data_IF_076016834477
#
_entry.id   IF_076016834477
#
_cell.length_a   1.000
_cell.length_b   1.000
_cell.length_c   1.000
_cell.angle_alpha   90.00
_cell.angle_beta   90.00
_cell.angle_gamma   90.00
#
_symmetry.space_group_name_H-M   'P 1'
#
loop_
_entity.id
_entity.type
_entity.pdbx_description
1 polymer ?
#
# COMPACT_ATOMS: atom_id res chain seq x y z
N UNK A 1 4.83 -0.12 11.06
CA UNK A 1 3.63 -0.04 9.87
C UNK A 1 3.77 1.44 9.04
N UNK A 2 2.68 1.57 8.29
CA UNK A 2 2.62 2.23 7.37
C UNK A 2 2.16 4.05 8.13
N UNK A 3 3.08 5.02 7.76
CA UNK A 3 2.53 6.40 8.37
C UNK A 3 1.06 7.26 7.73
N UNK A 4 1.04 6.91 6.40
CA UNK A 4 -0.17 6.90 5.48
C UNK A 4 -0.18 6.34 4.32
N UNK A 5 -1.29 6.48 3.57
CA UNK A 5 -1.68 6.23 1.79
C UNK A 5 -1.98 7.79 1.66
N UNK A 6 -1.98 6.93 0.24
CA UNK A 6 -2.23 8.25 -1.10
C UNK A 6 -3.48 7.41 -1.48
N UNK A 7 -4.37 8.04 -1.93
CA UNK A 7 -6.20 7.35 -2.63
C UNK A 7 -6.27 8.27 -3.43
N UNK A 8 -7.17 7.72 -4.13
CA UNK A 8 -8.46 8.85 -5.38
C UNK A 8 -8.95 9.71 -4.41
N UNK A 9 -9.30 10.98 -5.40
CA UNK A 9 -10.51 12.04 -4.61
C UNK A 9 -11.26 11.84 -4.11
N UNK A 10 -12.07 10.04 -4.04
CA UNK A 10 -13.51 9.71 -2.92
C UNK A 10 -14.51 10.88 -2.96
N UNK A 11 -14.79 11.54 -4.12
CA UNK A 11 -16.03 12.43 -4.13
C UNK A 11 -17.20 12.34 -3.59
N UNK A 12 -17.58 11.01 -3.51
CA UNK A 12 -18.35 10.92 -3.64
C UNK A 12 -18.76 10.22 -2.14
N UNK A 13 -18.06 9.85 -0.94
CA UNK A 13 -17.29 9.63 -0.04
C UNK A 13 -17.54 11.71 1.36
N UNK A 14 -16.49 11.82 0.05
CA UNK A 14 -16.09 13.55 0.84
C UNK A 14 -17.35 14.42 0.72
N UNK A 15 -18.18 14.22 -0.32
CA UNK A 15 -19.40 14.86 0.07
C UNK A 15 -19.24 16.25 -0.45
N UNK A 16 -19.17 17.19 0.68
CA UNK A 16 -19.17 18.65 0.86
C UNK A 16 -17.79 19.29 1.08
N UNK A 17 -16.81 18.14 1.64
CA UNK A 17 -15.52 18.10 2.36
C UNK A 17 -14.45 18.47 1.05
N UNK A 18 -13.44 18.92 1.14
CA UNK A 18 -12.50 18.97 0.32
C UNK A 18 -11.13 18.43 0.26
N UNK A 19 -10.78 17.95 -0.61
CA UNK A 19 -9.50 16.89 -1.09
C UNK A 19 -8.42 17.49 -0.34
N UNK A 20 -8.41 18.98 -0.16
CA UNK A 20 -7.25 19.19 -0.13
C UNK A 20 -6.49 19.07 1.83
N UNK A 21 -7.68 18.79 2.76
CA UNK A 21 -6.91 18.51 4.29
C UNK A 21 -6.42 16.20 4.14
N UNK A 22 -5.56 16.42 5.22
CA UNK A 22 -5.02 15.71 5.80
C UNK A 22 -6.25 14.84 6.24
N UNK A 23 -6.73 13.53 6.30
CA UNK A 23 -7.88 13.02 6.61
C UNK A 23 -7.00 11.45 7.37
N UNK A 24 -7.57 11.08 8.70
CA UNK A 24 -7.28 9.68 9.02
C UNK A 24 -8.48 8.54 8.82
N UNK A 25 -7.88 7.23 8.61
CA UNK A 25 -9.19 6.29 8.51
C UNK A 25 -9.42 6.19 10.17
N UNK A 26 -10.84 5.88 9.92
CA UNK A 26 -11.39 5.40 11.66
C UNK A 26 -10.74 4.41 12.16
N UNK A 27 -10.66 3.52 11.16
CA UNK A 27 -9.94 1.72 11.76
C UNK A 27 -8.75 2.19 11.78
N UNK A 28 -8.01 3.04 11.87
CA UNK A 28 -6.68 3.47 12.24
C UNK A 28 -6.03 4.70 11.79
N UNK A 29 -6.72 5.21 13.21
CA UNK A 29 -6.46 6.87 13.29
C UNK A 29 -5.08 7.03 13.21
N UNK A 30 -3.70 6.29 13.54
CA UNK A 30 -2.52 6.83 13.27
C UNK A 30 -2.20 6.92 11.76
N UNK A 31 -3.08 5.94 10.30
CA UNK A 31 -2.99 6.65 9.21
C UNK A 31 -3.27 7.66 8.59
N UNK A 32 -2.54 8.31 7.70
CA UNK A 32 -2.84 9.74 7.04
C UNK A 32 -3.34 9.48 6.02
N UNK A 33 -4.56 9.79 5.14
CA UNK A 33 -4.58 9.71 4.05
C UNK A 33 -4.52 11.18 3.30
N UNK A 34 -3.79 10.89 2.29
CA UNK A 34 -3.76 12.06 1.30
C UNK A 34 -4.58 12.07 0.21
N UNK A 35 -5.65 12.69 -0.48
CA UNK A 35 -6.60 12.46 -1.42
C UNK A 35 -6.33 13.61 -2.71
N UNK A 36 -5.99 12.32 -3.93
CA UNK A 36 -5.78 12.84 -5.30
C UNK A 36 -6.83 14.30 -5.16
N UNK A 37 -6.42 15.38 -5.51
CA UNK A 37 -7.18 16.42 -6.76
C UNK A 37 -7.65 15.97 -8.00
N UNK A 38 -8.57 15.57 -8.19
CA UNK A 38 -8.95 14.87 -9.19
C UNK A 38 -9.16 16.16 -10.53
N UNK A 39 -9.43 17.66 -10.28
CA UNK A 39 -9.91 17.86 -11.54
C UNK A 39 -8.55 18.63 -11.84
N UNK A 40 -7.69 18.93 -10.84
CA UNK A 40 -6.40 19.37 -11.50
C UNK A 40 -5.23 18.07 -11.99
N UNK A 41 -5.52 17.17 -11.41
CA UNK A 41 -4.47 15.72 -11.82
C UNK A 41 -5.50 15.79 -13.24
N UNK A 42 -6.95 15.75 -13.21
CA UNK A 42 -7.02 15.35 -14.88
C UNK A 42 -6.68 16.54 -15.80
N UNK A 43 -6.77 17.73 -15.71
CA UNK A 43 -6.40 19.02 -16.40
C UNK A 43 -4.89 17.98 -16.96
N UNK A 44 -3.98 18.15 -16.27
CA UNK A 44 -2.73 17.87 -16.73
C UNK A 44 -2.79 15.89 -17.56
N UNK A 45 -3.58 15.45 -17.13
CA UNK A 45 -3.70 13.52 -17.34
C UNK A 45 -4.28 13.75 -18.74
N UNK A 46 -5.43 14.11 -18.75
CA UNK A 46 -6.67 13.90 -19.70
C UNK A 46 -6.79 15.62 -20.53
N UNK A 47 -6.65 16.47 -20.17
CA UNK A 47 -7.50 17.52 -20.76
C UNK A 47 -6.43 18.55 -21.38
N UNK A 48 -5.16 18.24 -20.79
CA UNK A 48 -3.54 19.28 -21.21
C UNK A 48 -3.28 19.50 -22.74
N UNK A 49 -3.90 18.59 -23.97
CA UNK A 49 -3.60 18.50 -25.39
C UNK A 49 -4.96 18.69 -25.96
N UNK A 50 -5.89 18.62 -25.08
CA UNK A 50 -7.77 18.95 -25.49
C UNK A 50 -7.74 20.29 -25.96
N UNK A 51 -7.36 20.87 -27.74
CA UNK A 51 -7.79 22.36 -27.96
C UNK A 51 -9.75 22.92 -27.50
N UNK A 52 -10.43 21.68 -27.54
CA UNK A 52 -11.70 22.12 -27.30
C UNK A 52 -12.20 22.28 -25.90
N UNK A 53 -10.87 22.27 -25.02
CA UNK A 53 -11.35 21.78 -23.41
C UNK A 53 -11.07 23.42 -22.82
N UNK A 54 -12.47 24.02 -22.37
CA UNK A 54 -12.34 25.49 -21.90
C UNK A 54 -10.81 26.10 -21.50
N UNK A 55 -10.18 25.29 -20.72
CA UNK A 55 -9.15 25.39 -20.13
C UNK A 55 -7.96 25.88 -20.73
N UNK A 56 -7.95 25.06 -22.33
CA UNK A 56 -6.82 25.37 -22.97
C UNK A 56 -6.28 26.94 -23.55
N UNK A 57 -4.93 27.19 -23.85
CA UNK A 57 -4.56 26.14 -23.27
C UNK A 57 -3.61 26.34 -22.01
N UNK A 58 -3.51 25.24 -21.55
CA UNK A 58 -3.01 24.98 -19.91
C UNK A 58 -1.98 25.90 -19.57
N UNK A 59 -1.03 26.71 -18.97
CA UNK A 59 -0.08 27.24 -18.43
C UNK A 59 0.71 27.16 -17.45
N UNK A 60 1.57 27.18 -16.82
CA UNK A 60 2.09 26.77 -15.74
C UNK A 60 1.78 27.82 -14.85
N UNK A 61 1.60 28.72 -14.70
CA UNK A 61 1.52 29.84 -14.13
C UNK A 61 -0.33 30.08 -13.38
N UNK A 62 -0.61 29.62 -14.54
CA UNK A 62 -1.92 29.67 -14.60
C UNK A 62 -2.72 28.45 -13.80
N UNK A 63 -1.92 27.31 -13.66
CA UNK A 63 -1.91 26.44 -13.41
C UNK A 63 -1.73 26.16 -11.59
N UNK A 64 -0.50 26.80 -11.45
CA UNK A 64 -0.46 27.02 -10.08
C UNK A 64 -0.86 28.45 -9.13
N UNK A 65 -1.25 29.49 -10.03
CA UNK A 65 -2.15 30.91 -9.57
C UNK A 65 -3.40 29.99 -9.19
N UNK A 66 -4.49 28.65 -9.52
CA UNK A 66 -5.62 28.31 -9.21
C UNK A 66 -5.33 27.48 -7.64
N UNK A 67 -3.81 27.29 -7.68
CA UNK A 67 -3.41 26.39 -6.22
C UNK A 67 -3.20 27.53 -5.24
N UNK A 68 -2.45 28.28 -6.07
CA UNK A 68 -2.06 29.84 -4.67
C UNK A 68 -2.89 30.51 -4.22
N UNK A 69 -4.22 30.67 -4.93
CA UNK A 69 -5.70 31.47 -4.18
C UNK A 69 -6.69 30.50 -3.68
N UNK A 70 -6.27 28.91 -3.63
CA UNK A 70 -7.20 28.29 -2.51
C UNK A 70 -7.55 29.16 -1.55
N UNK A 71 -8.35 28.72 -0.44
CA UNK A 71 -8.51 28.72 0.91
C UNK A 71 -6.72 28.42 1.54
N UNK A 72 -6.67 29.20 2.91
CA UNK A 72 -5.83 29.46 3.34
C UNK A 72 -5.52 28.28 4.55
N UNK A 73 -6.43 28.21 4.79
CA UNK A 73 -7.02 27.13 5.98
C UNK A 73 -6.60 25.49 5.03
N UNK A 74 -6.45 25.55 3.69
CA UNK A 74 -6.40 23.80 3.19
C UNK A 74 -4.98 23.77 3.33
N UNK A 75 -4.41 22.44 3.70
CA UNK A 75 -3.40 22.02 3.82
C UNK A 75 -2.59 21.55 3.11
N UNK A 76 -2.80 20.82 1.83
CA UNK A 76 -1.99 20.61 0.63
C UNK A 76 -3.35 19.86 -0.35
N UNK A 77 -2.14 20.07 -1.54
CA UNK A 77 -2.83 19.85 -3.38
C UNK A 77 -2.10 18.62 -3.44
N UNK A 78 -3.09 17.60 -3.40
CA UNK A 78 -2.21 16.53 -4.12
C UNK A 78 -2.57 16.10 -5.81
N UNK A 79 -1.65 16.29 -6.82
CA UNK A 79 -1.77 16.24 -7.82
C UNK A 79 -0.95 14.41 -8.39
N UNK A 80 -2.11 13.40 -8.69
CA UNK A 80 -1.40 11.88 -8.56
C UNK A 80 -1.86 11.81 -10.78
N UNK A 81 -1.09 11.59 -11.13
CA UNK A 81 -1.67 10.76 -12.63
C UNK A 81 -0.51 9.88 -13.44
N UNK A 82 -0.79 9.18 -14.07
CA UNK A 82 0.45 8.12 -14.51
C UNK A 82 1.34 9.05 -15.22
N UNK A 83 2.65 8.59 -15.04
CA UNK A 83 3.53 8.67 -15.78
C UNK A 83 3.58 8.92 -17.18
N UNK A 84 2.74 8.06 -18.28
CA UNK A 84 1.96 7.34 -19.41
C UNK A 84 1.83 8.87 -19.71
N UNK A 85 1.37 10.35 -19.10
CA UNK A 85 0.51 11.43 -20.05
C UNK A 85 1.75 12.39 -20.16
N UNK A 86 3.03 11.59 -19.60
CA UNK A 86 3.96 12.69 -20.36
C UNK A 86 4.83 12.56 -21.63
N UNK A 87 3.97 12.35 -22.66
CA UNK A 87 4.26 11.99 -23.98
C UNK A 87 4.11 10.48 -24.55
N UNK A 88 2.86 10.26 -23.85
CA UNK A 88 2.01 9.09 -24.60
C UNK A 88 0.59 9.29 -24.39
N UNK A 89 0.02 9.86 -22.90
CA UNK A 89 -1.39 10.07 -23.62
C UNK A 89 -1.61 11.68 -23.65
N UNK A 90 -0.56 12.84 -23.10
CA UNK A 90 -0.31 13.77 -24.02
C UNK A 90 1.16 13.69 -25.12
N UNK A 91 0.86 13.93 -25.93
CA UNK A 91 1.87 13.91 -27.07
C UNK A 91 3.11 15.26 -26.60
N UNK A 92 4.73 15.03 -26.81
CA UNK A 92 5.20 15.72 -26.88
C UNK A 92 5.11 17.32 -27.59
N UNK A 93 4.50 16.87 -28.67
CA UNK A 93 4.18 18.15 -29.67
C UNK A 93 3.04 19.26 -28.28
N UNK A 94 2.67 19.02 -27.37
CA UNK A 94 1.71 19.83 -26.42
C UNK A 94 2.88 20.40 -25.81
N UNK A 95 3.66 20.50 -25.80
CA UNK A 95 5.06 21.16 -24.93
C UNK A 95 4.27 20.99 -23.53
N UNK A 96 4.32 19.42 -23.15
CA UNK A 96 3.63 19.05 -21.33
C UNK A 96 5.03 18.93 -20.80
N UNK A 97 5.95 18.44 -21.60
CA UNK A 97 7.75 18.65 -20.55
C UNK A 97 7.92 19.80 -19.95
N UNK A 98 7.43 21.15 -21.09
CA UNK A 98 7.75 22.42 -20.68
C UNK A 98 7.24 23.18 -19.71
N UNK A 99 5.59 22.51 -19.74
CA UNK A 99 4.70 22.97 -18.44
C UNK A 99 5.36 22.63 -17.30
N UNK A 100 5.57 21.20 -17.19
CA UNK A 100 6.17 20.04 -15.92
C UNK A 100 7.69 21.35 -15.20
N UNK A 101 8.55 21.53 -16.58
CA UNK A 101 9.68 22.05 -16.20
C UNK A 101 9.26 23.74 -15.37
N UNK A 102 8.30 24.31 -15.94
CA UNK A 102 7.85 25.67 -15.62
C UNK A 102 7.43 25.18 -14.05
N UNK A 103 6.70 24.36 -13.84
CA UNK A 103 5.58 24.38 -12.50
C UNK A 103 6.67 24.71 -11.55
N UNK A 104 7.99 24.16 -11.21
CA UNK A 104 8.72 24.69 -9.64
C UNK A 104 8.92 25.91 -9.42
N UNK A 105 9.14 26.88 -11.05
CA UNK A 105 9.30 28.06 -11.02
C UNK A 105 8.22 29.33 -10.83
N UNK A 106 7.02 28.61 -11.48
CA UNK A 106 5.60 29.45 -11.34
C UNK A 106 5.48 29.34 -9.57
N UNK A 107 5.60 27.97 -8.77
CA UNK A 107 5.32 27.50 -7.86
C UNK A 107 5.99 28.68 -6.64
N UNK A 108 7.56 28.52 -6.87
CA UNK A 108 8.44 29.85 -5.90
C UNK A 108 7.77 31.06 -6.15
N UNK A 109 7.60 31.26 -7.27
CA UNK A 109 6.98 32.78 -7.49
C UNK A 109 5.78 33.27 -7.11
N UNK A 110 4.84 32.08 -7.13
CA UNK A 110 3.66 32.44 -6.06
C UNK A 110 3.65 31.58 -4.75
N UNK A 111 4.88 31.57 -4.07
CA UNK A 111 4.87 30.49 -2.65
C UNK A 111 4.07 29.64 -2.31
N UNK A 112 3.91 29.14 -3.72
CA UNK A 112 3.66 27.72 -3.27
C UNK A 112 4.78 26.41 -2.84
N UNK A 113 4.76 26.07 -1.67
CA UNK A 113 6.08 24.52 -2.12
C UNK A 113 4.99 23.28 -1.98
N UNK A 114 6.56 22.37 -2.69
CA UNK A 114 6.88 21.12 -3.26
C UNK A 114 6.96 20.48 -1.84
N UNK A 115 6.26 19.60 -1.58
CA UNK A 115 6.60 18.36 -0.29
C UNK A 115 6.49 17.04 -0.62
N UNK A 116 7.21 16.07 -0.08
CA UNK A 116 7.31 15.38 -0.28
C UNK A 116 6.17 14.61 0.92
N UNK A 117 5.14 13.01 0.22
CA UNK A 117 3.99 11.89 1.10
C UNK A 117 4.66 12.48 2.74
N UNK A 118 6.22 11.71 3.19
CA UNK A 118 6.20 11.60 4.46
C UNK A 118 6.71 13.62 4.89
N UNK A 119 7.38 14.22 4.79
CA UNK A 119 6.94 15.51 4.96
C UNK A 119 5.74 16.18 5.60
N UNK A 120 4.64 15.73 3.93
CA UNK A 120 3.12 16.24 4.71
C UNK A 120 2.94 15.62 5.94
N UNK A 121 3.19 14.07 6.11
CA UNK A 121 2.88 12.78 6.84
C UNK A 121 3.37 13.57 8.71
N UNK A 122 4.84 14.27 8.45
CA UNK A 122 5.35 14.66 9.76
C UNK A 122 5.15 15.72 10.22
N UNK A 123 4.40 16.76 9.24
CA UNK A 123 4.28 18.28 9.62
C UNK A 123 2.59 18.44 9.75
N UNK A 124 1.87 17.60 8.83
CA UNK A 124 0.88 17.79 8.94
C UNK A 124 -0.52 16.97 9.82
N UNK A 125 -1.33 17.72 11.06
CA UNK A 125 -2.30 16.96 11.59
C UNK A 125 -3.45 16.24 10.63
N UNK A 126 -4.21 15.17 10.95
CA UNK A 126 -5.60 15.26 9.77
C UNK A 126 -6.59 16.01 10.85
N UNK A 127 -7.25 16.38 10.00
CA UNK A 127 -8.59 17.64 10.27
C UNK A 127 -9.80 16.83 10.82
N UNK A 128 -9.43 15.29 10.13
CA UNK A 128 -10.84 14.16 10.60
C UNK A 128 -11.03 13.29 9.96
N UNK A 129 -11.90 12.22 10.22
CA UNK A 129 -12.40 10.95 9.82
C UNK A 129 -13.04 10.94 8.27
N UNK A 130 -12.33 9.61 7.99
CA UNK A 130 -12.63 9.68 6.27
C UNK A 130 -12.95 8.16 6.20
N UNK A 131 -13.79 7.47 6.05
CA UNK A 131 -14.54 6.27 6.03
C UNK A 131 -14.66 5.83 4.30
N UNK A 132 -14.38 4.95 4.00
CA UNK A 132 -14.18 5.23 2.12
C UNK A 132 -14.24 2.91 2.13
N UNK A 133 -15.53 2.72 2.64
CA UNK A 133 -16.21 1.66 2.51
C UNK A 133 -16.48 0.82 1.45
N UNK A 134 -15.89 1.37 0.28
CA UNK A 134 -16.30 0.24 -1.20
C UNK A 134 -14.64 0.89 -2.00
N UNK A 135 -14.09 -0.15 -2.42
CA UNK A 135 -13.22 0.28 -3.28
C UNK A 135 -13.14 1.19 -4.51
N UNK A 136 -11.93 2.10 -4.41
CA UNK A 136 -11.87 3.22 -5.11
C UNK A 136 -10.95 2.72 -6.22
N UNK A 137 -11.03 3.76 -7.36
CA UNK A 137 -9.85 3.89 -8.53
C UNK A 137 -9.98 5.03 -9.40
N UNK A 138 -8.94 5.32 -9.82
CA UNK A 138 -8.39 6.78 -10.68
C UNK A 138 -9.53 6.78 -12.40
N UNK A 139 -9.92 5.13 -12.80
CA UNK A 139 -10.39 5.09 -13.56
C UNK A 139 -12.08 5.04 -14.10
N UNK A 140 -12.15 6.07 -15.39
CA UNK A 140 -13.39 6.14 -15.25
C UNK A 140 -14.16 7.07 -14.89
N UNK A 141 -15.50 7.26 -14.78
CA UNK A 141 -16.38 8.21 -14.36
C UNK A 141 -16.70 7.69 -13.06
N UNK A 142 -16.77 6.29 -13.04
CA UNK A 142 -17.49 5.81 -11.72
C UNK A 142 -16.44 5.59 -10.61
N UNK A 143 -15.22 6.13 -10.85
CA UNK A 143 -13.79 5.58 -10.09
C UNK A 143 -14.20 4.64 -9.00
N UNK A 144 -14.96 3.32 -9.20
CA UNK A 144 -14.73 2.03 -8.92
C UNK A 144 -13.69 1.35 -9.41
N UNK A 145 -13.21 -0.30 -9.06
CA UNK A 145 -13.36 -1.14 -10.21
C UNK A 145 -14.00 -1.86 -11.06
N UNK A 146 -14.97 -1.23 -11.47
CA UNK A 146 -15.73 -2.14 -12.64
C UNK A 146 -15.09 -2.18 -14.42
N UNK A 147 -13.77 -1.32 -14.40
CA UNK A 147 -12.67 -1.32 -15.41
C UNK A 147 -12.58 -2.91 -15.18
N UNK A 148 -12.36 -3.43 -14.32
CA UNK A 148 -11.20 -4.50 -13.93
C UNK A 148 -12.17 -5.69 -13.61
N UNK A 149 -13.46 -5.96 -12.98
CA UNK A 149 -14.20 -6.24 -12.07
C UNK A 149 -15.68 -6.45 -12.83
N UNK A 150 -16.22 -5.35 -13.68
CA UNK A 150 -17.56 -5.02 -14.19
C UNK A 150 -18.23 -5.88 -14.94
N UNK A 151 -17.67 -7.06 -15.52
CA UNK A 151 -18.38 -8.01 -16.48
C UNK A 151 -18.36 -9.32 -16.16
N UNK A 152 -19.24 -10.11 -16.59
CA UNK A 152 -18.95 -11.88 -15.93
C UNK A 152 -17.54 -12.20 -16.56
N UNK A 153 -16.98 -11.92 -17.60
CA UNK A 153 -15.67 -12.60 -17.91
C UNK A 153 -14.63 -12.14 -17.02
N UNK A 154 -14.46 -11.21 -16.39
CA UNK A 154 -13.58 -10.43 -15.70
C UNK A 154 -13.83 -11.39 -14.48
N UNK A 155 -15.47 -11.06 -13.93
CA UNK A 155 -15.63 -11.80 -12.85
C UNK A 155 -14.67 -13.58 -12.89
N UNK A 156 -15.34 -13.80 -13.62
CA UNK A 156 -15.24 -15.75 -13.85
C UNK A 156 -13.58 -15.82 -13.74
N UNK A 157 -12.95 -14.90 -14.68
CA UNK A 157 -10.94 -14.87 -14.60
C UNK A 157 -10.80 -14.82 -13.32
N UNK A 158 -11.16 -13.60 -12.76
CA UNK A 158 -10.59 -13.35 -11.29
C UNK A 158 -10.94 -14.47 -9.89
N UNK A 159 -12.33 -14.81 -10.29
CA UNK A 159 -12.70 -16.04 -9.16
C UNK A 159 -11.71 -17.32 -9.32
N UNK A 160 -11.85 -17.93 -10.68
CA UNK A 160 -10.98 -19.19 -11.06
C UNK A 160 -9.02 -18.65 -10.77
N UNK A 161 -8.67 -17.51 -10.94
CA UNK A 161 -7.59 -17.01 -10.92
C UNK A 161 -7.18 -17.53 -9.26
N UNK A 162 -8.23 -17.00 -8.19
CA UNK A 162 -8.04 -16.93 -6.57
C UNK A 162 -8.50 -18.35 -5.92
N UNK A 163 -9.34 -19.10 -6.95
CA UNK A 163 -9.33 -20.52 -6.36
C UNK A 163 -7.91 -21.38 -6.08
N UNK A 164 -7.06 -21.03 -6.50
CA UNK A 164 -5.91 -21.36 -6.11
C UNK A 164 -4.98 -20.82 -4.96
N UNK A 165 -5.22 -20.32 -5.40
CA UNK A 165 -4.43 -18.75 -4.11
C UNK A 165 -3.69 -19.56 -3.13
N UNK A 166 -4.53 -20.34 -2.38
CA UNK A 166 -4.10 -21.12 -0.95
C UNK A 166 -2.94 -22.17 -1.64
N UNK A 167 -3.26 -22.64 -2.83
CA UNK A 167 -2.30 -23.77 -2.82
C UNK A 167 -1.15 -23.62 -4.11
N UNK A 168 -0.86 -22.16 -4.11
CA UNK A 168 0.18 -21.33 -4.75
C UNK A 168 0.92 -21.19 -3.38
N UNK A 169 0.42 -20.44 -2.38
CA UNK A 169 0.95 -19.73 -1.44
C UNK A 169 1.69 -21.27 -0.65
N UNK A 170 1.28 -22.62 -0.30
CA UNK A 170 1.62 -23.51 0.56
C UNK A 170 2.97 -24.16 -0.65
N UNK A 171 2.40 -24.46 -1.55
CA UNK A 171 3.63 -24.95 -2.46
C UNK A 171 4.89 -24.24 -2.43
N UNK A 172 4.63 -22.79 -2.39
CA UNK A 172 5.81 -21.59 -2.74
C UNK A 172 6.71 -22.20 -3.77
N UNK A 173 6.58 -22.95 -4.76
CA UNK A 173 7.36 -22.69 -5.98
C UNK A 173 7.96 -22.03 -6.37
N UNK A 174 9.33 -21.01 -6.80
CA UNK A 174 9.55 -20.21 -7.23
C UNK A 174 9.28 -20.03 -8.80
N UNK A 175 8.59 -20.75 -9.16
CA UNK A 175 8.08 -20.82 -10.83
C UNK A 175 6.83 -20.70 -11.29
N UNK A 176 6.13 -21.60 -10.17
CA UNK A 176 4.63 -21.35 -9.65
C UNK A 176 4.75 -19.67 -9.41
N UNK A 177 5.39 -19.06 -7.88
CA UNK A 177 4.98 -17.77 -7.96
C UNK A 177 5.36 -16.79 -8.83
N UNK A 178 6.47 -16.97 -9.74
CA UNK A 178 6.49 -15.90 -10.68
C UNK A 178 5.36 -15.53 -11.44
N UNK A 179 4.71 -17.19 -12.27
CA UNK A 179 3.72 -16.86 -12.74
C UNK A 179 2.80 -16.47 -12.43
N UNK A 180 2.29 -16.79 -11.09
CA UNK A 180 1.10 -16.25 -10.35
C UNK A 180 1.26 -14.61 -10.41
N UNK A 181 2.34 -14.07 -10.19
CA UNK A 181 2.60 -12.85 -10.09
C UNK A 181 2.16 -12.07 -11.52
N UNK A 182 2.56 -12.75 -12.44
CA UNK A 182 1.83 -12.08 -13.27
C UNK A 182 0.79 -12.01 -14.10
N UNK A 183 0.14 -13.66 -13.63
CA UNK A 183 -1.18 -13.44 -13.44
C UNK A 183 -2.32 -12.63 -13.01
N UNK A 184 -1.74 -11.56 -11.61
CA UNK A 184 -2.02 -11.42 -10.87
C UNK A 184 -2.49 -9.44 -11.80
N UNK A 185 -1.48 -9.56 -12.71
CA UNK A 185 -1.25 -7.86 -13.16
C UNK A 185 -2.98 -7.45 -13.84
N UNK A 186 -3.06 -6.12 -12.96
CA UNK A 186 -4.56 -5.84 -13.26
C UNK A 186 -5.07 -5.74 -14.88
N UNK A 187 -3.75 -5.40 -15.68
CA UNK A 187 -3.81 -4.96 -17.14
C UNK A 187 -4.66 -6.44 -17.98
N UNK A 188 -4.20 -7.68 -17.14
CA UNK A 188 -5.13 -9.16 -17.85
C UNK A 188 -6.63 -8.89 -17.76
N UNK A 189 -7.33 -8.26 -16.87
CA UNK A 189 -8.71 -8.31 -16.64
C UNK A 189 -9.08 -6.76 -17.12
N UNK A 190 -8.56 -6.06 -17.19
CA UNK A 190 -8.78 -4.73 -17.78
C UNK A 190 -8.74 -4.78 -19.54
N UNK A 191 -8.11 -5.70 -20.14
CA UNK A 191 -8.27 -5.83 -21.40
C UNK A 191 -9.31 -7.06 -21.90
N UNK A 192 -10.33 -7.14 -20.66
CA UNK A 192 -11.59 -7.97 -21.25
C UNK A 192 -12.64 -7.11 -20.99
N UNK A 193 -12.27 -5.38 -20.70
CA UNK A 193 -13.43 -4.57 -20.39
C UNK A 193 -14.45 -4.90 -21.40
N UNK A 194 -15.78 -4.28 -21.55
CA UNK A 194 -16.86 -4.16 -22.24
C UNK A 194 -17.15 -2.26 -22.31
N UNK A 195 -16.30 -1.85 -21.10
CA UNK A 195 -16.96 -0.86 -20.86
C UNK A 195 -16.22 0.75 -22.45
N UNK A 196 -16.58 1.50 -22.84
CA UNK A 196 -15.92 2.66 -23.48
C UNK A 196 -14.99 3.13 -22.40
N UNK A 197 -13.87 3.55 -22.92
CA UNK A 197 -12.54 3.82 -22.34
C UNK A 197 -12.65 5.72 -22.72
N UNK A 198 -12.69 6.73 -22.20
CA UNK A 198 -12.49 8.32 -22.53
C UNK A 198 -10.83 8.13 -22.62
N UNK A 199 -9.85 7.48 -22.04
CA UNK A 199 -9.01 7.21 -22.03
C UNK A 199 -8.86 6.11 -23.18
N UNK A 200 -7.82 6.38 -24.42
CA UNK A 200 -8.30 5.59 -25.63
C UNK A 200 -7.58 3.89 -25.15
N UNK A 201 -8.35 2.80 -25.38
CA UNK A 201 -8.76 1.88 -25.12
C UNK A 201 -6.98 0.75 -25.42
N UNK A 202 -6.23 0.92 -24.99
CA UNK A 202 -4.96 0.25 -25.42
C UNK A 202 -5.32 -1.59 -24.91
N UNK A 203 -5.80 -1.60 -25.68
CA UNK A 203 -6.07 -3.59 -25.86
C UNK A 203 -5.24 -4.00 -25.80
N UNK A 204 -4.13 -3.24 -26.25
CA UNK A 204 -2.56 -4.20 -26.14
C UNK A 204 -2.58 -4.87 -27.35
N UNK A 205 -2.01 -6.30 -27.44
CA UNK A 205 -2.33 -7.55 -28.69
C UNK A 205 -3.92 -7.95 -29.27
N UNK A 206 -5.01 -7.53 -28.38
CA UNK A 206 -6.36 -8.28 -28.36
C UNK A 206 -6.93 -7.48 -29.04
N UNK A 207 -7.72 -8.23 -30.56
CA UNK A 207 -8.42 -7.58 -30.83
C UNK A 207 -9.93 -7.06 -30.34
N UNK A 208 -10.65 -7.92 -29.50
CA UNK A 208 -11.12 -8.14 -28.69
C UNK A 208 -12.03 -8.39 -27.25
N UNK A 209 -12.33 -7.88 -25.95
CA UNK A 209 -12.56 -8.37 -25.33
C UNK A 209 -12.56 -9.84 -24.66
N UNK A 210 -13.18 -10.56 -25.76
CA UNK A 210 -13.18 -11.94 -25.55
C UNK A 210 -11.92 -12.62 -26.17
N UNK A 211 -11.27 -12.18 -26.93
CA UNK A 211 -10.39 -12.83 -27.08
C UNK A 211 -8.85 -12.66 -25.69
N UNK A 212 -9.39 -11.22 -25.34
CA UNK A 212 -8.21 -11.33 -24.11
C UNK A 212 -8.77 -12.21 -23.02
N UNK A 213 -10.39 -12.37 -23.08
CA UNK A 213 -10.37 -13.25 -21.73
C UNK A 213 -10.18 -14.60 -22.50
N UNK A 214 -10.57 -15.60 -23.75
CA UNK A 214 -9.96 -16.47 -23.81
C UNK A 214 -8.63 -16.74 -23.82
N UNK A 215 -7.82 -15.79 -24.09
CA UNK A 215 -6.60 -16.37 -23.68
C UNK A 215 -5.51 -16.21 -22.41
N UNK A 216 -6.28 -15.49 -21.69
CA UNK A 216 -6.30 -15.71 -20.39
C UNK A 216 -6.44 -16.97 -19.82
N UNK A 217 -7.60 -17.06 -20.19
CA UNK A 217 -8.10 -18.62 -19.32
C UNK A 217 -7.60 -19.69 -19.78
N UNK A 218 -7.08 -20.03 -21.03
CA UNK A 218 -6.65 -21.13 -21.44
C UNK A 218 -4.75 -21.21 -21.10
N UNK A 219 -4.24 -19.88 -21.25
CA UNK A 219 -3.00 -19.87 -19.77
C UNK A 219 -3.27 -19.74 -18.43
N UNK A 220 -4.43 -19.30 -17.70
CA UNK A 220 -4.66 -20.09 -16.71
C UNK A 220 -5.48 -21.18 -16.49
N UNK A 221 -5.84 -21.47 -16.92
CA UNK A 221 -5.95 -22.94 -17.40
C UNK A 221 -4.96 -24.30 -17.31
N UNK A 222 -3.98 -23.86 -17.88
CA UNK A 222 -2.25 -24.86 -18.04
C UNK A 222 -1.90 -23.93 -16.74
N UNK A 223 -2.05 -23.23 -16.26
CA UNK A 223 -1.74 -22.74 -14.60
C UNK A 223 -1.99 -23.56 -13.49
N UNK A 224 -3.52 -24.10 -13.55
CA UNK A 224 -4.31 -24.25 -12.55
C UNK A 224 -3.79 -25.55 -12.76
N UNK A 225 -3.15 -26.47 -13.59
CA UNK A 225 -2.81 -27.99 -13.77
C UNK A 225 -1.74 -27.81 -13.10
N UNK A 226 -0.85 -26.81 -13.69
CA UNK A 226 0.46 -27.40 -13.17
C UNK A 226 0.62 -26.92 -11.52
N UNK A 227 -0.50 -26.21 -11.26
CA UNK A 227 -0.60 -25.85 -9.65
C UNK A 227 -0.64 -27.59 -8.54
N UNK A 228 -2.16 -27.85 -9.52
CA UNK A 228 -2.91 -29.13 -9.02
C UNK A 228 -1.69 -30.53 -9.15
N UNK A 229 -0.77 -30.61 -10.37
CA UNK A 229 0.16 -31.46 -10.40
C UNK A 229 0.99 -31.64 -9.06
N UNK A 230 1.70 -30.26 -8.47
CA UNK A 230 2.30 -30.02 -7.16
C UNK A 230 1.95 -31.29 -5.86
N UNK A 231 0.38 -31.29 -5.97
CA UNK A 231 -0.11 -32.05 -5.08
C UNK A 231 -0.30 -33.62 -5.37
N UNK A 232 -0.17 -34.55 -4.10
CA UNK A 232 -0.58 -35.61 -4.18
C UNK A 232 -2.03 -35.67 -4.43
N UNK A 233 -2.93 -36.79 -5.41
CA UNK A 233 -3.46 -37.34 -6.21
C UNK A 233 -4.80 -37.89 -4.85
N UNK A 234 -3.81 -38.12 -4.17
CA UNK A 234 -4.33 -38.96 -2.27
C UNK A 234 -5.01 -38.14 -1.37
N UNK A 235 -4.42 -36.84 -1.83
CA UNK A 235 -4.99 -35.65 -1.05
C UNK A 235 -6.31 -35.21 -0.67
N UNK A 236 -7.43 -35.97 -0.30
CA UNK A 236 -8.81 -35.43 -0.08
C UNK A 236 -8.87 -34.13 0.27
N UNK A 237 -9.92 -33.71 -0.39
CA UNK A 237 -10.43 -32.02 -0.57
C UNK A 237 -10.80 -31.75 1.30
N UNK A 238 -11.42 -32.75 1.91
CA UNK A 238 -11.36 -32.64 3.35
C UNK A 238 -10.28 -32.36 4.08
N UNK A 239 -9.20 -32.97 3.78
CA UNK A 239 -7.61 -33.09 4.68
C UNK A 239 -7.00 -31.75 4.31
N UNK A 240 -7.18 -31.28 2.95
CA UNK A 240 -6.80 -29.85 1.98
C UNK A 240 -7.33 -28.77 2.97
N UNK A 241 -8.58 -29.29 3.05
CA UNK A 241 -9.35 -27.74 3.73
C UNK A 241 -9.27 -28.17 5.35
N UNK A 242 -9.23 -29.06 5.82
CA UNK A 242 -8.48 -28.95 7.44
C UNK A 242 -7.11 -28.15 7.56
N UNK A 243 -5.96 -28.33 6.41
CA UNK A 243 -4.82 -28.07 6.62
C UNK A 243 -4.64 -26.43 6.19
N UNK A 244 -6.01 -26.23 5.37
CA UNK A 244 -6.16 -24.64 5.33
C UNK A 244 -6.51 -24.08 6.49
N UNK A 245 -7.84 -24.27 7.29
CA UNK A 245 -7.56 -24.36 8.07
C UNK A 245 -6.95 -24.19 9.00
N UNK A 246 -6.24 -25.10 10.05
CA UNK A 246 -5.29 -25.22 10.65
C UNK A 246 -3.88 -23.52 10.26
N UNK A 247 -3.44 -23.80 9.20
CA UNK A 247 -2.89 -22.64 8.44
C UNK A 247 -3.50 -20.72 8.86
N UNK A 248 -4.72 -21.15 8.71
CA UNK A 248 -5.55 -19.59 8.53
C UNK A 248 -5.45 -19.32 10.15
N UNK A 249 -5.76 -20.07 11.23
CA UNK A 249 -5.88 -20.18 12.30
C UNK A 249 -4.32 -19.80 13.29
N UNK A 250 -3.73 -20.69 12.82
CA UNK A 250 -1.71 -20.46 13.33
C UNK A 250 -1.84 -18.87 12.36
N UNK A 251 -2.33 -18.14 11.31
CA UNK A 251 -1.93 -16.87 11.24
C UNK A 251 -2.49 -15.76 11.92
N UNK A 252 -3.79 -16.43 11.66
CA UNK A 252 -4.58 -15.01 13.14
C UNK A 252 -4.17 -15.10 14.24
N UNK A 253 -3.25 -16.21 14.85
CA UNK A 253 -2.85 -16.55 16.06
C UNK A 253 -1.43 -15.65 16.13
N UNK A 254 -0.86 -15.72 15.26
CA UNK A 254 0.66 -14.78 14.75
C UNK A 254 0.17 -13.45 14.24
N UNK A 255 -0.63 -12.83 14.51
CA UNK A 255 -1.49 -11.66 13.95
C UNK A 255 -1.45 -10.84 15.01
N UNK A 256 -2.16 -11.63 15.77
CA UNK A 256 -2.66 -11.77 17.53
C UNK A 256 -1.72 -11.05 18.04
N UNK A 257 -0.20 -12.04 18.18
CA UNK A 257 0.70 -12.06 18.86
C UNK A 257 1.46 -10.75 18.58
N UNK A 258 1.92 -10.78 17.14
CA UNK A 258 2.72 -9.48 16.85
C UNK A 258 1.77 -8.14 17.44
N UNK A 259 0.62 -8.16 17.26
CA UNK A 259 0.04 -7.06 17.63
C UNK A 259 -0.19 -6.32 19.16
N UNK A 260 0.04 -8.07 20.40
CA UNK A 260 0.86 -7.75 21.19
C UNK A 260 2.08 -7.49 21.96
N UNK A 261 3.07 -7.89 20.71
CA UNK A 261 4.55 -7.36 20.91
C UNK A 261 4.92 -6.26 21.09
N UNK A 262 4.17 -5.42 19.98
CA UNK A 262 3.53 -4.14 19.69
C UNK A 262 3.52 -2.99 20.37
N UNK A 263 2.37 -3.54 21.23
CA UNK A 263 1.98 -2.79 22.36
C UNK A 263 2.59 -2.79 23.48
N UNK A 264 3.86 -3.68 23.33
CA UNK A 264 4.43 -4.06 24.78
C UNK A 264 5.62 -3.54 24.97
N UNK A 265 6.06 -3.45 23.27
CA UNK A 265 7.01 -2.35 22.91
C UNK A 265 7.04 -1.28 23.42
N UNK A 266 5.79 -0.39 22.75
CA UNK A 266 5.52 1.09 23.18
C UNK A 266 5.24 1.27 24.77
N UNK A 267 4.78 0.08 25.42
CA UNK A 267 4.88 -0.03 27.33
C UNK A 267 6.21 0.01 27.28
N UNK A 268 6.79 -0.62 27.01
CA UNK A 268 8.35 -0.33 27.21
C UNK A 268 9.18 0.54 26.95
N UNK A 269 9.03 1.56 25.93
CA UNK A 269 9.34 2.86 25.47
C UNK A 269 8.83 3.86 26.83
N UNK A 270 8.13 4.08 26.63
CA UNK A 270 7.27 4.14 27.85
C UNK A 270 7.73 4.18 29.50
N UNK A 271 7.91 3.40 29.75
CA UNK A 271 8.84 3.06 31.15
C UNK A 271 9.89 3.50 31.43
N UNK A 272 10.62 3.27 30.20
CA UNK A 272 12.39 3.53 29.67
C UNK A 272 12.49 5.17 29.93
N UNK A 273 11.40 6.02 29.18
CA UNK A 273 11.06 7.65 28.91
C UNK A 273 11.05 8.19 30.53
N UNK A 274 9.42 7.40 31.19
CA UNK A 274 9.39 7.70 32.68
C UNK A 274 11.03 7.24 33.75
N UNK A 275 11.56 6.09 32.89
CA UNK A 275 12.57 5.91 34.19
C UNK A 275 13.53 7.17 34.11
N UNK A 276 14.08 7.18 32.60
CA UNK A 276 14.90 8.39 32.03
C UNK A 276 15.08 10.13 33.01
N UNK A 277 13.70 10.26 32.62
CA UNK A 277 12.84 11.21 33.78
C UNK A 277 13.25 11.19 35.11
N UNK A 278 13.31 9.92 35.97
CA UNK A 278 13.06 9.89 37.48
C UNK A 278 14.34 10.24 37.42
N UNK A 279 15.31 9.39 36.77
CA UNK A 279 16.76 9.45 36.73
C UNK A 279 17.40 10.83 37.17
N UNK A 280 17.00 11.54 36.13
CA UNK A 280 17.30 13.03 35.97
C UNK A 280 16.59 14.05 37.12
N UNK A 281 15.60 13.68 37.58
CA UNK A 281 15.47 14.32 38.87
C UNK A 281 16.05 14.04 40.21
N UNK A 282 16.75 12.54 40.43
CA UNK A 282 17.20 11.69 41.37
C UNK A 282 19.17 13.12 40.87
N UNK A 283 19.33 12.31 40.22
CA UNK A 283 20.84 13.32 39.79
C UNK A 283 20.72 14.34 40.15
N UNK A 284 19.39 15.41 39.21
CA UNK A 284 19.90 16.70 40.13
C UNK A 284 19.58 17.07 41.74
N UNK A 285 19.32 16.12 42.59
CA UNK A 285 19.04 16.48 44.05
C UNK A 285 20.19 16.30 44.45
N UNK A 286 20.98 15.42 44.04
CA UNK A 286 22.23 14.60 44.75
C UNK A 286 23.33 16.02 44.92
N UNK A 287 22.96 16.71 43.35
CA UNK A 287 24.38 17.71 43.25
C UNK A 287 23.95 19.32 44.28
N UNK A 288 23.16 18.92 46.04
CA UNK A 288 22.63 19.83 46.51
C UNK A 288 22.87 19.53 47.72
N UNK A 289 23.63 18.49 48.28
CA UNK A 289 23.92 17.63 49.49
C UNK A 289 25.56 17.53 49.87
N UNK A 290 25.86 18.19 50.99
CA UNK A 290 27.16 18.32 51.53
C UNK A 290 27.57 16.47 51.91
N UNK A 291 29.15 16.44 51.24
CA UNK A 291 29.55 15.17 51.24
C UNK A 291 29.44 14.86 52.59
N UNK A 292 28.83 13.79 53.39
CA UNK A 292 29.07 12.74 54.31
C UNK A 292 30.19 11.51 54.25
N UNK A 293 31.06 11.50 54.67
CA UNK A 293 32.19 9.86 54.09
C UNK A 293 31.41 9.34 55.15
N UNK A 294 31.17 8.17 54.35
CA UNK A 294 30.91 6.77 55.06
C UNK A 294 31.69 5.59 53.82
N UNK A 295 32.18 4.67 54.76
CA UNK A 295 32.75 3.54 54.61
C UNK A 295 32.25 2.62 53.50
N UNK A 296 33.61 1.94 52.70
CA UNK A 296 32.85 0.77 51.85
C UNK A 296 32.58 -0.17 52.27
N UNK A 297 31.42 -0.62 51.67
CA UNK A 297 30.63 -2.17 51.93
C UNK A 297 30.81 -2.66 50.15
N UNK A 298 31.07 -3.69 51.01
CA UNK A 298 31.58 -4.87 49.56
C UNK A 298 30.47 -5.41 49.08
N UNK A 299 30.44 -5.19 47.61
CA UNK A 299 29.54 -5.90 46.65
C UNK A 299 29.70 -7.41 46.99
N UNK A 300 28.36 -7.98 46.89
CA UNK A 300 28.07 -9.39 46.65
C UNK A 300 28.31 -9.58 44.69
N UNK A 301 28.98 -11.13 44.76
CA UNK A 301 29.38 -11.21 43.11
C UNK A 301 28.27 -11.72 42.47
N UNK A 302 28.25 -11.31 41.41
CA UNK A 302 27.30 -11.60 40.25
C UNK A 302 27.85 -12.66 39.70
N UNK A 303 26.56 -14.51 40.25
CA UNK A 303 26.78 -15.32 39.43
C UNK A 303 26.60 -15.39 37.46
N UNK A 304 27.21 -15.49 36.92
CA UNK A 304 27.13 -15.61 35.67
C UNK A 304 25.95 -17.05 35.23
N UNK A 305 24.84 -16.50 34.58
CA UNK A 305 24.13 -17.99 34.11
C UNK A 305 24.84 -19.20 33.36
N UNK A 306 24.49 -20.35 34.01
CA UNK A 306 25.47 -21.26 33.46
C UNK A 306 24.40 -21.96 32.25
N UNK A 307 25.88 -22.16 31.20
CA UNK A 307 26.19 -22.99 29.61
C UNK A 307 25.34 -24.13 30.04
N UNK A 308 24.06 -24.26 29.36
CA UNK A 308 23.48 -25.64 28.78
C UNK A 308 24.21 -25.93 27.32
N UNK A 309 24.85 -27.31 28.03
CA UNK A 309 25.64 -28.37 26.79
C UNK A 309 24.66 -28.90 26.39
N UNK A 310 25.70 -28.88 25.03
CA UNK A 310 24.47 -29.80 23.49
C UNK A 310 23.94 -30.97 23.90
N UNK A 311 23.00 -30.96 23.86
CA UNK A 311 22.13 -32.67 23.21
C UNK A 311 22.84 -32.92 22.66
N UNK A 312 23.23 -34.22 22.65
CA UNK A 312 23.91 -35.54 21.94
C UNK A 312 22.44 -36.03 20.81
N UNK A 313 23.03 -36.12 19.43
CA UNK A 313 21.95 -36.78 18.21
C UNK A 313 22.26 -38.14 19.11
N UNK A 314 21.10 -38.80 18.97
CA UNK A 314 21.35 -40.29 18.85
C UNK A 314 20.72 -40.94 17.49
N UNK A 315 21.98 -41.68 17.04
CA UNK A 315 22.48 -42.29 15.88
C UNK A 315 21.45 -43.99 15.94
N UNK A 316 20.68 -43.76 15.48
CA UNK A 316 19.45 -45.15 15.27
C UNK A 316 20.20 -45.83 13.98
N UNK A 317 20.66 -46.82 14.08
CA UNK A 317 21.27 -47.78 13.22
C UNK A 317 19.78 -48.30 12.49
N UNK A 318 20.00 -48.24 11.55
CA UNK A 318 19.21 -49.47 10.62
C UNK A 318 19.85 -50.92 10.67
N UNK A 319 19.27 -51.72 11.42
CA UNK A 319 19.76 -52.94 10.71
C UNK A 319 18.74 -53.82 9.84
N UNK A 320 19.63 -54.51 9.13
CA UNK A 320 18.98 -55.50 7.79
C UNK A 320 17.75 -56.37 8.75
N UNK A 321 16.64 -56.73 7.68
CA UNK A 321 16.41 -58.01 7.33
C UNK A 321 15.08 -58.20 6.94
N UNK A 322 15.51 -58.91 5.77
CA UNK A 322 13.67 -59.59 4.63
C UNK A 322 13.11 -58.42 3.96
#
# INVERSE_FOLDING_TARGET
GFKGMLTEGAKHVLGWKSPHYVYHCPMAPNLKLLLRDITLSDDISLRFSNTSWEGYPLFADNYIGRIAEMPEEEQVVNIFMELSALGIAQPLSSNILDFIHALPVCAKQKGVAFATPSEVFDSTNSVGELCVPDTLSWMDEERDVSCWLGNPMQREAFEKLYSVAERVRIANDPRINVDWDYLQASNNFRFMTTKPSNVGLDRGIYSSPFDAFTNYMNILGDFITRVNDLYPPEIDNDQLNSLLTTIKNEGDEIMMKDQEIQRLQAKIEKIEAENDKLREKYEGKEADAPAKKTAAKKEPAKKAPAKRAPRKKAEQKADEAL
#
